data_IF_247385444436
#
_entry.id   IF_247385444436
#
_cell.length_a   1.000
_cell.length_b   1.000
_cell.length_c   1.000
_cell.angle_alpha   90.00
_cell.angle_beta   90.00
_cell.angle_gamma   90.00
#
_symmetry.space_group_name_H-M   'P 1'
#
loop_
_entity.id
_entity.type
_entity.pdbx_description
1 polymer ?
#
# COMPACT_ATOMS: atom_id res chain seq x y z
N UNK A 1 -27.69 6.51 8.79
CA UNK A 1 -27.53 6.30 6.64
C UNK A 1 -28.11 7.78 6.42
N UNK A 2 -28.17 8.69 5.39
CA UNK A 2 -28.62 9.81 5.43
C UNK A 2 -29.24 9.40 3.82
N UNK A 3 -31.15 9.39 4.52
CA UNK A 3 -31.80 9.81 3.04
C UNK A 3 -31.92 10.88 2.26
N UNK A 4 -32.14 10.92 0.91
CA UNK A 4 -32.20 11.92 -0.09
C UNK A 4 -32.06 11.48 -2.01
N UNK A 5 -32.19 12.47 -2.35
CA UNK A 5 -32.50 12.36 -3.99
C UNK A 5 -31.26 12.38 -5.00
N UNK A 6 -29.75 12.28 -4.21
CA UNK A 6 -28.87 12.08 -5.10
C UNK A 6 -28.73 11.24 -6.52
N UNK A 7 -27.82 12.52 -7.50
CA UNK A 7 -27.55 12.07 -8.79
C UNK A 7 -26.22 11.45 -8.50
N UNK A 8 -25.73 9.67 -9.18
CA UNK A 8 -24.59 8.98 -9.61
C UNK A 8 -23.90 9.62 -10.74
N UNK A 9 -22.91 10.68 -10.56
CA UNK A 9 -21.99 11.17 -11.44
C UNK A 9 -22.18 10.74 -13.04
N UNK A 10 -21.41 8.92 -12.51
CA UNK A 10 -20.90 8.28 -13.90
C UNK A 10 -22.08 7.20 -14.21
N UNK A 11 -23.59 7.23 -13.52
CA UNK A 11 -24.29 6.37 -14.26
C UNK A 11 -25.73 6.90 -14.06
N UNK A 12 -25.89 8.59 -13.67
CA UNK A 12 -27.03 9.03 -12.97
C UNK A 12 -28.47 8.17 -12.89
N UNK A 13 -27.74 7.34 -11.86
CA UNK A 13 -28.85 6.77 -10.64
C UNK A 13 -29.23 7.38 -9.81
N UNK A 14 -30.68 7.40 -9.40
CA UNK A 14 -31.12 7.97 -8.40
C UNK A 14 -30.46 7.20 -7.32
N UNK A 15 -29.46 7.56 -6.17
CA UNK A 15 -28.84 7.64 -4.45
C UNK A 15 -29.88 8.07 -4.03
N UNK A 16 -30.67 7.03 -2.92
CA UNK A 16 -31.41 7.43 -1.93
C UNK A 16 -31.15 7.06 -0.41
N UNK A 17 -30.12 6.14 -0.52
CA UNK A 17 -29.14 6.35 1.09
C UNK A 17 -27.79 6.45 0.58
N UNK A 18 -27.14 7.41 1.60
CA UNK A 18 -25.81 7.66 1.77
C UNK A 18 -25.08 7.03 3.51
N UNK A 19 -24.16 6.48 3.36
CA UNK A 19 -23.57 6.10 4.98
C UNK A 19 -23.24 7.25 5.17
N UNK A 20 -22.90 8.11 4.58
CA UNK A 20 -22.24 10.44 4.44
C UNK A 20 -23.09 10.85 3.96
N UNK A 21 -22.57 12.29 4.60
CA UNK A 21 -23.64 13.47 4.48
C UNK A 21 -23.31 13.78 3.18
N UNK A 22 -23.31 14.35 1.99
CA UNK A 22 -22.80 14.37 0.43
C UNK A 22 -22.78 16.11 0.88
N UNK A 23 -21.34 16.69 0.52
CA UNK A 23 -21.05 17.97 1.20
C UNK A 23 -20.91 18.95 -0.18
N UNK A 24 -21.57 18.43 -1.41
CA UNK A 24 -21.35 19.14 -2.46
C UNK A 24 -19.50 19.42 -3.06
N UNK A 25 -18.67 18.51 -1.95
CA UNK A 25 -17.03 18.92 -3.02
C UNK A 25 -16.56 17.58 -3.44
N UNK A 26 -17.38 17.19 -3.75
CA UNK A 26 -16.98 15.89 -4.90
C UNK A 26 -18.21 14.99 -5.65
N UNK A 27 -17.48 14.33 -6.19
CA UNK A 27 -18.56 13.45 -7.30
C UNK A 27 -19.42 12.55 -6.71
N UNK A 28 -20.86 12.00 -6.58
CA UNK A 28 -21.28 11.10 -6.10
C UNK A 28 -21.68 9.98 -6.74
N UNK A 29 -21.29 8.80 -6.08
CA UNK A 29 -21.53 7.10 -6.86
C UNK A 29 -22.48 6.45 -5.78
N UNK A 30 -23.47 6.10 -7.07
CA UNK A 30 -23.99 4.64 -6.25
C UNK A 30 -23.24 3.65 -5.44
N UNK A 31 -23.69 2.83 -5.12
CA UNK A 31 -23.03 1.99 -4.07
C UNK A 31 -22.14 1.26 -5.50
N UNK A 32 -23.28 0.25 -6.54
CA UNK A 32 -22.46 -0.15 -7.37
C UNK A 32 -21.48 -0.01 -8.07
N UNK A 33 -21.30 1.40 -8.58
CA UNK A 33 -20.30 2.34 -8.91
C UNK A 33 -19.17 2.62 -7.93
N UNK A 34 -19.41 3.01 -6.75
CA UNK A 34 -18.49 3.17 -5.75
C UNK A 34 -17.84 1.42 -5.58
N UNK A 35 -18.31 0.63 -5.60
CA UNK A 35 -18.30 -0.97 -5.61
C UNK A 35 -17.57 -1.34 -6.91
N UNK A 36 -17.73 -1.11 -7.71
CA UNK A 36 -17.16 -1.22 -9.22
C UNK A 36 -15.41 -0.59 -9.08
N UNK A 37 -15.81 0.90 -9.00
CA UNK A 37 -14.23 1.62 -9.06
C UNK A 37 -13.76 1.32 -7.78
N UNK A 38 -13.94 0.61 -6.88
CA UNK A 38 -13.23 -0.10 -5.12
C UNK A 38 -12.46 -1.76 -6.01
N UNK A 39 -13.73 -2.42 -6.80
CA UNK A 39 -12.99 -3.85 -7.56
C UNK A 39 -12.07 -3.18 -8.57
N UNK A 40 -11.85 -2.38 -9.20
CA UNK A 40 -10.74 -2.08 -10.46
C UNK A 40 -9.81 -1.72 -9.35
N UNK A 41 -9.60 -0.97 -8.08
CA UNK A 41 -8.66 -1.46 -7.38
C UNK A 41 -8.68 -2.23 -6.09
N UNK A 42 -9.28 -3.26 -6.32
CA UNK A 42 -9.63 -3.97 -4.95
C UNK A 42 -9.23 -5.69 -6.19
N UNK A 43 -8.75 -5.49 -7.57
CA UNK A 43 -8.27 -6.31 -8.05
C UNK A 43 -6.88 -6.88 -7.41
N UNK A 44 -6.46 -6.11 -6.64
CA UNK A 44 -4.91 -5.88 -6.26
C UNK A 44 -5.22 -6.10 -4.75
N UNK A 45 -5.99 -6.80 -3.77
CA UNK A 45 -5.94 -7.07 -2.64
C UNK A 45 -4.94 -8.19 -2.67
N UNK A 46 -4.31 -9.19 -3.20
CA UNK A 46 -3.55 -9.90 -3.75
C UNK A 46 -1.88 -9.07 -3.62
N UNK A 47 -1.74 -8.13 -4.48
CA UNK A 47 -0.57 -7.68 -3.83
C UNK A 47 -0.23 -6.43 -3.33
N UNK A 48 0.42 -7.20 -1.81
CA UNK A 48 0.82 -6.44 -0.79
C UNK A 48 2.42 -6.15 -0.82
N UNK A 49 2.82 -6.68 -2.78
CA UNK A 49 4.26 -5.89 -2.59
C UNK A 49 4.13 -6.35 -4.53
N UNK A 50 4.50 -4.97 -4.69
CA UNK A 50 4.90 -4.57 -5.82
C UNK A 50 6.21 -3.55 -4.94
N UNK A 51 7.00 -4.49 -4.46
CA UNK A 51 8.08 -4.10 -3.74
C UNK A 51 8.82 -4.66 -4.70
N UNK A 52 9.71 -3.97 -5.78
CA UNK A 52 10.39 -4.15 -6.72
C UNK A 52 11.41 -4.77 -5.92
N UNK A 53 11.64 -6.01 -6.09
CA UNK A 53 12.73 -6.94 -5.84
C UNK A 53 13.98 -6.63 -6.39
N UNK A 54 15.03 -5.77 -5.77
CA UNK A 54 16.00 -5.56 -7.02
C UNK A 54 16.84 -6.64 -6.45
N UNK A 55 17.46 -7.37 -7.47
CA UNK A 55 18.30 -8.63 -7.79
C UNK A 55 19.42 -8.08 -8.26
N UNK A 56 20.59 -8.62 -7.51
CA UNK A 56 22.32 -8.19 -7.73
C UNK A 56 23.40 -8.88 -6.58
N UNK A 57 24.60 -8.81 -6.82
CA UNK A 57 25.38 -9.90 -6.16
C UNK A 57 25.79 -8.68 -4.96
N UNK A 58 25.75 -8.32 -3.67
CA UNK A 58 25.56 -7.12 -2.93
C UNK A 58 26.45 -8.65 -1.77
N UNK A 59 27.35 -7.85 -1.01
CA UNK A 59 28.24 -8.39 -0.10
C UNK A 59 27.69 -7.68 1.29
N UNK A 60 27.16 -8.30 2.61
CA UNK A 60 27.11 -8.04 3.37
C UNK A 60 28.17 -7.19 4.30
N UNK A 61 27.91 -6.24 4.54
CA UNK A 61 29.21 -5.35 5.18
C UNK A 61 30.21 -6.26 7.19
N UNK A 62 29.03 -6.59 7.35
CA UNK A 62 29.21 -7.28 9.03
C UNK A 62 29.24 -8.49 8.62
N UNK A 63 28.93 -9.78 7.88
CA UNK A 63 29.36 -11.17 7.92
C UNK A 63 29.74 -11.71 6.57
N UNK A 64 30.00 -10.66 5.65
CA UNK A 64 30.30 -11.17 3.99
C UNK A 64 29.71 -12.50 3.32
N UNK A 65 28.43 -12.46 3.86
CA UNK A 65 27.48 -13.27 3.09
C UNK A 65 26.98 -12.46 1.87
N UNK A 66 26.53 -13.15 0.35
CA UNK A 66 26.25 -12.83 0.05
C UNK A 66 24.78 -12.41 -0.08
N UNK A 67 24.26 -10.79 -0.95
CA UNK A 67 22.81 -10.96 -0.21
C UNK A 67 21.99 -10.34 -2.21
N UNK A 68 21.92 -11.60 -2.51
CA UNK A 68 21.08 -12.09 -3.60
C UNK A 68 19.87 -10.51 -4.11
N UNK A 69 18.91 -10.65 -2.98
CA UNK A 69 17.49 -10.11 -3.34
C UNK A 69 17.71 -9.29 -2.06
N UNK A 70 16.80 -7.67 -2.55
CA UNK A 70 16.99 -6.59 -1.89
C UNK A 70 15.30 -5.89 -2.19
N UNK A 71 14.65 -5.33 -1.20
CA UNK A 71 13.67 -5.02 -1.36
C UNK A 71 13.96 -3.13 -1.50
N UNK A 72 15.21 -2.69 -1.62
CA UNK A 72 15.23 -1.27 -1.82
C UNK A 72 16.29 -1.15 -2.55
N UNK A 73 16.67 -0.11 -3.52
CA UNK A 73 17.99 -0.29 -4.15
C UNK A 73 18.95 0.21 -3.51
N UNK A 74 20.10 -0.36 -3.23
CA UNK A 74 21.52 -0.16 -2.84
C UNK A 74 22.14 1.37 -3.38
N UNK A 75 21.69 2.44 -2.66
CA UNK A 75 22.44 3.38 -2.75
C UNK A 75 23.76 3.52 -1.25
N UNK A 76 25.16 3.05 -2.95
CA UNK A 76 26.60 2.64 -2.03
C UNK A 76 26.89 3.41 -0.84
N UNK A 77 26.21 4.93 -0.11
CA UNK A 77 26.51 5.41 1.03
C UNK A 77 26.08 4.52 1.79
N UNK A 78 25.31 3.78 2.23
CA UNK A 78 25.34 3.08 3.39
C UNK A 78 25.76 1.69 3.63
N UNK A 79 25.87 0.91 4.59
CA UNK A 79 26.47 -0.35 4.59
C UNK A 79 24.81 -0.83 4.30
N UNK A 80 25.66 -2.25 3.79
CA UNK A 80 24.48 -3.42 3.19
C UNK A 80 24.37 -4.58 4.23
N UNK A 81 23.18 -4.60 4.89
CA UNK A 81 23.19 -5.79 5.72
C UNK A 81 22.23 -6.94 4.97
N UNK A 82 22.54 -8.22 5.45
CA UNK A 82 21.77 -9.49 5.16
C UNK A 82 20.80 -9.21 5.63
N UNK A 83 19.30 -10.35 5.54
CA UNK A 83 17.95 -10.09 6.31
C UNK A 83 18.53 -10.93 7.98
N UNK A 84 19.35 -11.73 8.22
CA UNK A 84 19.69 -11.51 9.46
C UNK A 84 20.19 -11.19 10.30
N UNK A 85 21.26 -9.99 10.32
CA UNK A 85 21.74 -8.75 10.59
C UNK A 85 20.98 -7.94 10.83
N UNK A 86 20.37 -7.53 9.48
CA UNK A 86 19.38 -6.74 9.73
C UNK A 86 18.37 -7.01 11.03
N UNK A 87 17.56 -8.17 11.19
CA UNK A 87 17.10 -8.77 12.07
C UNK A 87 17.95 -8.65 13.52
N UNK A 88 18.64 -9.25 13.52
CA UNK A 88 19.27 -8.71 14.76
C UNK A 88 19.66 -7.73 15.09
N UNK A 89 20.04 -6.92 14.48
CA UNK A 89 19.94 -5.35 14.91
C UNK A 89 18.80 -4.78 15.28
N UNK A 90 17.86 -5.30 14.31
CA UNK A 90 15.95 -4.65 15.06
C UNK A 90 16.19 -4.77 15.96
N UNK A 91 16.49 -5.61 16.65
CA UNK A 91 15.74 -6.74 18.25
C UNK A 91 16.69 -6.49 18.90
N UNK A 92 18.11 -6.06 19.05
CA UNK A 92 18.71 -5.36 20.06
C UNK A 92 18.47 -3.39 20.12
N UNK A 93 17.58 -3.10 18.75
CA UNK A 93 17.52 -1.73 19.60
C UNK A 93 16.51 -1.81 20.61
N UNK A 94 16.78 -1.10 21.53
CA UNK A 94 15.95 -0.71 23.01
C UNK A 94 14.74 0.07 22.39
N UNK A 95 13.23 -0.86 22.81
CA UNK A 95 12.36 -0.33 22.73
C UNK A 95 12.19 0.93 23.65
N UNK A 96 12.65 1.64 22.77
CA UNK A 96 12.09 3.84 23.21
C UNK A 96 10.49 3.57 23.69
N UNK A 97 10.14 3.62 24.40
CA UNK A 97 9.46 4.05 25.78
C UNK A 97 8.69 5.52 25.72
#
# INVERSE_FOLDING_TARGET
>A
MFHGDWVCSECGAKITELPFKPNGKGPLYCKDCHAKRRNNYSGNRNNRSDRQMFHGDWVCSECGAKITELPFEPNGDKPLFCRDCHRKRMQNRPRRF
#
